data_IF_845504609404
#
_entry.id   IF_845504609404
#
_cell.length_a   1.000
_cell.length_b   1.000
_cell.length_c   1.000
_cell.angle_alpha   90.00
_cell.angle_beta   90.00
_cell.angle_gamma   90.00
#
_symmetry.space_group_name_H-M   'P 1'
#
loop_
_entity.id
_entity.type
_entity.pdbx_description
1 polymer ?
#
# COMPACT_ATOMS: atom_id res chain seq x y z
N UNK A 1 -35.94 -24.20 54.67
CA UNK A 1 -35.58 -23.04 54.78
C UNK A 1 -33.76 -22.58 53.59
N UNK A 2 -33.49 -23.75 53.63
CA UNK A 2 -31.96 -24.02 53.53
C UNK A 2 -31.47 -24.29 52.26
N UNK A 3 -31.92 -24.68 51.51
CA UNK A 3 -31.90 -24.94 49.54
C UNK A 3 -31.91 -24.03 49.03
N UNK A 4 -32.79 -22.43 49.53
CA UNK A 4 -33.30 -21.89 48.30
C UNK A 4 -32.06 -20.73 48.55
N UNK A 5 -31.03 -21.02 49.35
CA UNK A 5 -29.92 -19.90 49.03
C UNK A 5 -28.73 -20.50 48.73
N UNK A 6 -28.68 -21.56 49.07
CA UNK A 6 -27.63 -22.52 48.26
C UNK A 6 -27.40 -22.42 46.87
N UNK A 7 -29.01 -22.68 46.05
CA UNK A 7 -28.92 -22.44 44.56
C UNK A 7 -29.09 -21.07 43.90
N UNK A 8 -29.33 -19.58 45.13
CA UNK A 8 -29.10 -18.41 44.20
C UNK A 8 -28.02 -18.56 44.44
N UNK A 9 -27.25 -18.72 45.49
CA UNK A 9 -25.72 -18.41 45.56
C UNK A 9 -24.53 -19.05 44.50
N UNK A 10 -25.17 -20.28 43.70
CA UNK A 10 -24.73 -21.12 43.13
C UNK A 10 -24.76 -20.32 41.59
N UNK A 11 -26.15 -19.88 41.24
CA UNK A 11 -26.67 -19.38 39.86
C UNK A 11 -26.06 -17.96 39.62
N UNK A 12 -25.69 -17.34 40.72
CA UNK A 12 -25.04 -15.68 41.09
C UNK A 12 -23.87 -15.75 40.58
N UNK A 13 -22.83 -16.73 41.05
CA UNK A 13 -21.31 -17.31 40.71
C UNK A 13 -21.65 -17.41 39.17
N UNK A 14 -22.03 -17.97 39.25
CA UNK A 14 -21.84 -18.63 37.47
C UNK A 14 -22.31 -17.60 35.91
N UNK A 15 -23.21 -16.59 36.77
CA UNK A 15 -23.63 -15.35 36.23
C UNK A 15 -22.43 -14.77 36.59
N UNK A 16 -21.69 -14.20 37.24
CA UNK A 16 -20.64 -13.10 37.67
C UNK A 16 -19.35 -13.84 36.76
N UNK A 17 -18.96 -15.07 36.88
CA UNK A 17 -18.15 -15.77 35.88
C UNK A 17 -18.54 -15.53 33.95
N UNK A 18 -19.47 -15.84 33.62
CA UNK A 18 -20.25 -15.54 32.77
C UNK A 18 -19.98 -13.97 31.84
N UNK A 19 -20.36 -12.99 32.76
CA UNK A 19 -19.64 -11.57 32.83
C UNK A 19 -18.41 -10.74 32.68
N UNK A 20 -17.77 -11.66 33.56
CA UNK A 20 -15.96 -11.68 33.65
C UNK A 20 -15.31 -12.27 32.37
N UNK A 21 -15.79 -13.39 31.92
CA UNK A 21 -15.63 -13.96 30.65
C UNK A 21 -15.47 -13.19 29.59
N UNK A 22 -17.09 -12.62 29.25
CA UNK A 22 -17.69 -11.87 28.31
C UNK A 22 -16.77 -10.79 27.98
N UNK A 23 -16.44 -10.00 29.27
CA UNK A 23 -16.05 -8.69 29.68
C UNK A 23 -14.29 -8.58 28.61
N UNK A 24 -13.79 -9.69 29.22
CA UNK A 24 -12.06 -10.29 28.89
C UNK A 24 -12.18 -10.21 27.25
N UNK A 25 -13.12 -11.56 26.68
CA UNK A 25 -13.06 -11.43 25.48
C UNK A 25 -13.61 -10.13 24.82
N UNK A 26 -14.19 -9.60 25.20
CA UNK A 26 -14.49 -8.06 24.35
C UNK A 26 -13.43 -6.80 24.25
N UNK A 27 -12.83 -6.57 25.57
CA UNK A 27 -11.76 -5.71 26.10
C UNK A 27 -10.09 -6.95 25.39
N UNK A 28 -9.98 -8.01 25.08
CA UNK A 28 -8.89 -8.22 23.70
C UNK A 28 -9.47 -7.63 22.62
N UNK A 29 -10.99 -7.97 22.08
CA UNK A 29 -11.47 -7.85 20.86
C UNK A 29 -11.51 -6.03 20.59
N UNK A 30 -11.41 -5.40 21.76
CA UNK A 30 -11.03 -4.05 21.33
C UNK A 30 -9.87 -3.66 20.88
N UNK A 31 -9.19 -4.09 21.93
CA UNK A 31 -7.68 -3.52 22.38
C UNK A 31 -6.79 -4.30 20.49
N UNK A 32 -7.36 -5.10 20.06
CA UNK A 32 -6.74 -5.89 18.89
C UNK A 32 -7.44 -4.87 17.66
N UNK A 33 -8.58 -4.09 17.96
CA UNK A 33 -9.35 -3.94 16.64
C UNK A 33 -8.47 -1.99 16.95
N UNK A 34 -8.25 -1.45 17.76
CA UNK A 34 -7.60 -0.05 18.30
C UNK A 34 -6.10 -0.21 17.87
N UNK A 35 -5.17 -1.53 18.07
CA UNK A 35 -4.43 -1.68 17.33
C UNK A 35 -3.80 -1.78 16.28
N UNK A 36 -4.70 -2.38 15.46
CA UNK A 36 -4.59 -2.98 13.73
C UNK A 36 -4.94 -1.68 13.25
N UNK A 37 -6.13 -0.67 13.58
CA UNK A 37 -6.42 0.92 13.54
C UNK A 37 -5.09 1.49 13.10
N UNK A 38 -4.70 2.02 14.59
CA UNK A 38 -3.20 2.29 15.01
C UNK A 38 -2.01 1.92 14.14
N UNK A 39 -1.80 0.84 13.49
CA UNK A 39 -0.96 0.02 12.79
C UNK A 39 -1.62 0.55 10.90
N UNK A 40 -2.78 0.68 10.63
CA UNK A 40 -2.97 1.35 9.50
C UNK A 40 -2.80 2.59 9.20
N UNK A 41 -3.28 3.21 10.55
CA UNK A 41 -2.46 4.82 10.36
C UNK A 41 -1.48 5.25 9.87
N UNK A 42 -0.44 4.58 10.44
CA UNK A 42 0.89 4.61 9.71
C UNK A 42 0.92 4.49 8.54
N UNK A 43 0.56 3.07 7.63
CA UNK A 43 0.03 2.84 6.30
C UNK A 43 -0.24 3.91 5.38
N UNK A 44 -1.19 4.63 6.15
CA UNK A 44 -2.28 5.44 5.06
C UNK A 44 -1.46 7.02 4.82
N UNK A 45 -0.28 7.11 5.55
CA UNK A 45 0.40 8.27 5.47
C UNK A 45 1.62 7.82 4.53
N UNK A 46 1.72 6.98 4.09
CA UNK A 46 2.84 6.67 2.60
C UNK A 46 1.87 6.65 1.59
N UNK A 47 2.60 7.88 0.55
CA UNK A 47 1.67 8.22 -0.51
C UNK A 47 2.95 8.00 -1.42
N UNK A 48 2.31 7.30 -2.80
CA UNK A 48 3.46 6.79 -3.89
C UNK A 48 2.14 7.48 -4.83
N UNK A 49 3.28 8.13 -5.98
CA UNK A 49 2.72 8.86 -7.36
C UNK A 49 3.82 9.14 -8.33
N UNK A 50 2.98 8.98 -9.86
CA UNK A 50 4.12 8.97 -10.80
C UNK A 50 3.93 10.28 -11.03
N UNK A 51 4.66 11.47 -11.32
CA UNK A 51 5.00 12.74 -11.71
C UNK A 51 6.26 12.82 -12.93
N UNK A 52 5.73 13.28 -14.27
CA UNK A 52 6.70 13.62 -15.22
C UNK A 52 7.01 12.17 -15.11
N UNK A 53 8.43 12.22 -15.39
CA UNK A 53 9.33 11.00 -15.48
C UNK A 53 9.48 10.36 -14.10
N UNK A 54 9.05 11.06 -13.08
CA UNK A 54 9.49 10.43 -11.83
C UNK A 54 8.80 9.78 -10.90
N UNK A 55 9.05 8.66 -10.22
CA UNK A 55 8.72 7.91 -9.66
C UNK A 55 8.55 8.42 -7.97
N UNK A 56 7.84 8.90 -7.90
CA UNK A 56 7.67 9.32 -5.76
C UNK A 56 6.98 8.70 -5.04
N UNK A 57 7.69 8.03 -4.00
CA UNK A 57 7.37 7.86 -2.23
C UNK A 57 7.88 8.90 -1.04
N UNK A 58 6.71 9.30 -0.41
CA UNK A 58 6.86 10.28 0.32
C UNK A 58 6.50 9.27 1.75
N UNK A 59 7.10 9.26 2.76
CA UNK A 59 6.63 8.80 3.81
C UNK A 59 5.90 10.09 4.71
N UNK A 60 5.11 10.40 4.54
CA UNK A 60 4.05 11.69 5.65
C UNK A 60 4.04 11.14 7.31
N UNK A 61 4.44 9.81 7.53
CA UNK A 61 4.05 9.53 9.42
C UNK A 61 5.30 10.20 9.94
N UNK A 62 5.04 10.00 11.47
CA UNK A 62 6.19 10.21 12.40
C UNK A 62 7.06 9.72 12.42
N UNK A 63 6.83 8.05 11.64
CA UNK A 63 8.15 6.52 12.13
C UNK A 63 8.36 6.35 10.80
N UNK A 64 9.68 5.85 10.85
CA UNK A 64 10.62 5.05 10.10
C UNK A 64 9.66 4.18 9.30
N UNK A 65 10.16 4.00 7.53
CA UNK A 65 9.97 2.89 6.91
C UNK A 65 11.05 1.89 7.59
N UNK A 66 10.94 0.56 7.70
CA UNK A 66 12.16 0.01 8.00
C UNK A 66 12.62 -0.32 6.68
N UNK A 67 11.74 -0.97 5.58
CA UNK A 67 12.31 -0.79 4.28
C UNK A 67 11.53 -0.65 3.28
N UNK A 68 11.19 -0.09 2.25
CA UNK A 68 10.33 0.26 1.65
C UNK A 68 11.25 -0.23 -0.41
N UNK A 69 10.50 -1.21 -1.03
CA UNK A 69 10.35 -1.70 -2.25
C UNK A 69 9.88 -1.00 -3.20
N UNK A 70 10.36 -0.55 -4.19
CA UNK A 70 9.17 0.03 -5.37
C UNK A 70 8.86 -1.18 -6.15
N UNK A 71 8.07 -1.51 -6.68
CA UNK A 71 7.36 -3.34 -6.72
C UNK A 71 7.44 -2.94 -8.88
N UNK A 72 6.35 -2.25 -8.74
CA UNK A 72 5.93 -1.88 -10.18
C UNK A 72 5.28 -0.44 -10.63
N UNK A 73 5.56 0.01 -11.94
CA UNK A 73 4.47 1.32 -12.44
C UNK A 73 4.03 1.17 -13.55
N UNK A 74 2.84 1.17 -13.49
CA UNK A 74 1.83 1.05 -14.59
C UNK A 74 1.02 2.18 -15.10
N UNK A 75 0.32 2.12 -16.01
CA UNK A 75 -0.54 2.87 -16.52
C UNK A 75 -1.42 2.55 -17.32
N UNK A 76 -2.58 3.28 -17.51
CA UNK A 76 -4.12 2.51 -18.44
C UNK A 76 -3.84 3.44 -20.03
N UNK A 77 -3.82 2.34 -21.06
CA UNK A 77 -4.25 2.74 -22.35
C UNK A 77 -5.49 2.54 -22.78
N UNK A 78 -6.55 3.03 -23.05
CA UNK A 78 -7.85 2.08 -23.67
C UNK A 78 -8.28 1.16 -22.24
N UNK A 79 -8.59 1.51 -20.81
CA UNK A 79 -8.83 0.65 -19.85
C UNK A 79 -7.81 -0.37 -19.48
N UNK A 80 -6.69 -0.82 -20.64
CA UNK A 80 -5.80 -1.74 -20.15
C UNK A 80 -4.26 -1.15 -19.57
N UNK A 81 -3.62 -2.17 -18.75
CA UNK A 81 -2.78 -2.10 -18.11
C UNK A 81 -1.48 -1.85 -18.69
N UNK A 82 -0.65 -0.98 -19.17
CA UNK A 82 0.65 -1.17 -20.02
C UNK A 82 1.97 -0.57 -19.02
N UNK A 83 3.15 -1.41 -18.66
CA UNK A 83 3.78 -1.18 -17.89
C UNK A 83 4.99 -0.50 -18.10
N UNK A 84 4.97 0.85 -16.93
CA UNK A 84 6.04 1.28 -17.27
C UNK A 84 8.14 1.17 -16.80
N UNK A 85 8.79 1.56 -18.17
CA UNK A 85 9.82 1.15 -17.52
C UNK A 85 10.68 2.28 -16.83
N UNK A 86 11.72 1.83 -16.26
CA UNK A 86 12.64 2.22 -15.35
C UNK A 86 13.86 2.57 -15.69
N UNK A 87 14.98 3.24 -15.87
CA UNK A 87 16.28 3.06 -15.70
C UNK A 87 17.12 1.92 -15.30
N UNK A 88 17.97 1.68 -16.11
CA UNK A 88 18.97 0.47 -15.87
C UNK A 88 19.31 -0.14 -14.45
N UNK A 89 19.93 1.12 -13.72
CA UNK A 89 20.71 1.29 -12.64
C UNK A 89 19.71 1.79 -11.36
N UNK A 90 18.20 2.27 -11.78
CA UNK A 90 17.38 2.65 -10.70
C UNK A 90 17.45 1.58 -9.52
N UNK A 91 17.37 2.10 -8.76
CA UNK A 91 17.83 1.35 -6.70
C UNK A 91 16.34 1.31 -6.29
N UNK A 92 15.49 0.33 -6.20
CA UNK A 92 14.13 0.10 -5.79
C UNK A 92 13.94 -0.28 -4.57
N UNK A 93 15.09 -0.78 -3.43
CA UNK A 93 15.08 -1.12 -2.31
C UNK A 93 15.56 -0.30 -1.34
N UNK A 94 14.85 0.23 -0.76
CA UNK A 94 15.74 1.31 0.22
C UNK A 94 15.41 0.76 1.81
N UNK A 95 16.48 1.27 2.60
CA UNK A 95 15.82 0.82 3.90
C UNK A 95 16.51 1.37 4.93
N UNK A 96 15.51 1.68 6.39
CA UNK A 96 15.38 3.11 6.79
C UNK A 96 14.95 4.27 6.35
N UNK A 97 14.10 4.24 5.61
CA UNK A 97 13.31 5.77 5.23
C UNK A 97 12.86 6.42 6.21
N UNK A 98 13.68 7.49 6.48
CA UNK A 98 12.93 8.42 7.10
C UNK A 98 11.37 8.87 7.58
N UNK A 99 10.94 9.41 8.60
CA UNK A 99 9.77 10.36 8.80
C UNK A 99 10.10 11.18 7.81
N UNK A 100 9.30 11.95 7.07
CA UNK A 100 8.89 12.98 6.05
C UNK A 100 10.31 13.12 4.73
N UNK A 101 10.74 11.80 4.90
CA UNK A 101 11.88 11.57 3.80
C UNK A 101 10.95 11.05 2.20
N UNK A 102 11.66 11.66 1.29
CA UNK A 102 11.06 11.28 -0.04
C UNK A 102 12.37 10.43 -1.05
N UNK A 103 11.90 9.28 -1.38
CA UNK A 103 12.29 8.35 -2.32
C UNK A 103 11.62 8.61 -3.86
N UNK A 104 12.27 9.37 -4.95
CA UNK A 104 12.81 9.23 -6.33
C UNK A 104 13.43 8.15 -6.96
N UNK A 105 12.30 7.75 -8.42
CA UNK A 105 12.91 6.83 -9.13
C UNK A 105 12.83 7.10 -10.66
N UNK A 106 13.54 7.26 -11.26
CA UNK A 106 14.02 8.31 -12.61
C UNK A 106 13.26 6.45 -13.49
N UNK A 107 12.05 7.39 -14.04
CA UNK A 107 11.35 6.02 -14.88
C UNK A 107 11.93 6.12 -16.54
N UNK A 108 11.69 5.60 -17.20
CA UNK A 108 12.85 5.24 -18.74
C UNK A 108 11.58 5.88 -19.78
N UNK A 109 11.77 7.23 -20.08
CA UNK A 109 11.52 7.65 -21.57
C UNK A 109 11.51 6.94 -22.82
N UNK A 110 10.68 6.31 -23.55
CA UNK A 110 10.47 5.39 -24.78
C UNK A 110 9.75 5.57 -25.59
N UNK A 111 10.02 5.22 -26.59
CA UNK A 111 8.88 5.54 -27.95
C UNK A 111 7.93 4.39 -27.90
N UNK A 112 6.37 4.69 -27.85
CA UNK A 112 5.03 3.94 -27.67
C UNK A 112 4.66 3.90 -29.14
N UNK A 113 5.51 4.25 -30.12
CA UNK A 113 4.84 4.29 -31.45
C UNK A 113 4.63 5.64 -32.05
N UNK A 114 3.86 5.74 -33.84
CA UNK A 114 3.65 7.04 -34.50
C UNK A 114 2.38 7.77 -33.17
N UNK A 115 2.94 9.09 -33.51
CA UNK A 115 1.41 10.03 -32.66
C UNK A 115 0.50 10.11 -33.34
N UNK A 116 -0.74 9.60 -33.79
CA UNK A 116 -1.78 10.31 -34.71
C UNK A 116 -2.39 11.16 -33.79
N UNK A 117 -2.99 12.26 -35.02
CA UNK A 117 -4.00 13.16 -34.44
C UNK A 117 -5.06 12.58 -34.68
N UNK A 118 -5.98 12.84 -33.38
CA UNK A 118 -7.11 12.19 -33.02
C UNK A 118 -8.50 12.32 -34.05
N UNK A 119 -8.77 13.49 -34.22
CA UNK A 119 -9.19 14.37 -35.39
C UNK A 119 -9.19 13.72 -37.02
N UNK A 120 -7.55 13.87 -36.99
CA UNK A 120 -7.64 13.34 -38.33
C UNK A 120 -6.42 12.61 -39.13
N UNK A 121 -6.52 11.83 -38.00
CA UNK A 121 -5.51 10.09 -38.49
C UNK A 121 -4.40 9.87 -39.05
N UNK A 122 -3.97 11.20 -38.82
CA UNK A 122 -2.52 11.15 -40.00
C UNK A 122 -1.30 11.28 -39.21
N UNK A 123 0.00 10.72 -39.03
CA UNK A 123 0.77 10.82 -37.91
C UNK A 123 1.44 12.34 -37.72
N UNK A 124 1.50 12.87 -36.49
CA UNK A 124 2.10 14.27 -36.27
C UNK A 124 3.12 13.90 -35.63
N UNK A 125 3.90 12.94 -35.36
CA UNK A 125 5.22 12.52 -34.70
C UNK A 125 5.42 10.96 -34.09
N UNK A 126 6.86 11.34 -33.38
CA UNK A 126 6.58 10.08 -32.48
C UNK A 126 5.96 10.37 -30.86
N UNK A 127 5.23 9.16 -30.33
CA UNK A 127 4.88 9.03 -29.21
C UNK A 127 6.20 8.80 -27.96
N UNK A 128 6.66 9.92 -27.63
CA UNK A 128 7.86 9.41 -26.61
C UNK A 128 7.19 9.96 -25.41
N UNK A 129 7.23 9.00 -24.55
CA UNK A 129 7.01 9.60 -22.83
C UNK A 129 7.29 7.76 -21.67
N UNK A 130 6.98 8.47 -20.94
CA UNK A 130 6.92 6.87 -19.54
C UNK A 130 6.18 6.20 -19.97
N UNK A 131 4.74 6.71 -20.56
CA UNK A 131 3.69 5.70 -21.19
C UNK A 131 3.14 6.54 -22.18
N UNK A 132 2.56 5.96 -23.21
CA UNK A 132 1.84 6.44 -24.63
C UNK A 132 1.16 8.03 -23.98
N UNK A 133 0.94 8.94 -24.98
CA UNK A 133 0.16 10.31 -24.43
C UNK A 133 -1.15 10.34 -24.05
N UNK A 134 -1.32 8.92 -24.97
CA UNK A 134 -3.47 8.96 -24.46
C UNK A 134 -3.99 8.28 -22.95
N UNK A 135 -2.34 7.74 -22.52
CA UNK A 135 -2.39 6.50 -21.46
C UNK A 135 -2.81 7.85 -19.67
N UNK A 136 -3.56 7.25 -18.86
CA UNK A 136 -4.43 7.48 -17.88
C UNK A 136 -3.83 6.77 -16.57
N UNK A 137 -4.34 6.86 -15.69
CA UNK A 137 -4.32 6.05 -14.19
C UNK A 137 -3.12 5.57 -13.36
N UNK A 138 -1.94 6.80 -13.91
CA UNK A 138 -0.44 6.11 -13.35
C UNK A 138 -0.25 5.66 -12.40
N UNK A 139 0.18 4.95 -11.86
CA UNK A 139 0.44 3.48 -10.70
C UNK A 139 1.40 3.75 -10.25
N UNK A 140 1.59 4.01 -9.13
CA UNK A 140 3.31 3.13 -8.02
C UNK A 140 3.02 1.96 -7.73
N UNK A 141 2.62 0.59 -7.82
CA UNK A 141 2.96 0.06 -6.45
C UNK A 141 4.53 -0.23 -5.70
N UNK A 142 4.08 0.04 -4.77
CA UNK A 142 5.14 -0.29 -3.61
C UNK A 142 4.67 -1.10 -2.41
N UNK A 143 5.84 -2.01 -1.83
CA UNK A 143 5.70 -2.09 -0.81
C UNK A 143 6.71 -2.13 0.26
N UNK A 144 6.37 -1.71 1.29
CA UNK A 144 6.88 -1.48 2.61
C UNK A 144 6.53 -1.90 4.17
N UNK A 145 7.72 -2.04 4.99
CA UNK A 145 7.62 -2.68 6.30
C UNK A 145 8.01 -1.28 6.88
N UNK A 146 6.44 -1.54 7.99
CA UNK A 146 5.79 0.17 8.61
C UNK A 146 6.94 -0.42 10.11
N UNK A 147 6.77 0.73 11.04
CA UNK A 147 7.91 0.32 12.26
C UNK A 147 7.58 -0.53 13.37
N UNK A 148 6.26 -0.84 13.16
CA UNK A 148 5.50 -2.38 13.48
C UNK A 148 6.17 -3.87 13.11
N UNK A 149 7.11 -3.63 12.33
CA UNK A 149 7.52 -4.75 10.97
C UNK A 149 6.24 -5.50 10.48
N UNK A 150 5.22 -4.35 10.14
CA UNK A 150 4.57 -5.13 9.22
C UNK A 150 4.44 -4.69 7.55
N UNK A 151 4.55 -5.66 6.78
CA UNK A 151 4.47 -5.45 5.48
C UNK A 151 2.97 -5.12 5.20
N UNK A 152 2.88 -3.98 4.08
CA UNK A 152 2.11 -3.38 3.68
C UNK A 152 2.33 -2.99 1.74
N UNK A 153 1.48 -3.12 0.98
CA UNK A 153 1.64 -3.09 -0.13
C UNK A 153 0.35 -1.64 -0.62
N UNK A 154 0.80 -0.40 -1.19
CA UNK A 154 0.25 0.12 -1.65
C UNK A 154 0.19 0.58 -3.54
N UNK A 155 -0.74 0.81 -4.07
CA UNK A 155 -0.94 0.37 -5.47
C UNK A 155 -1.27 2.11 -5.73
N UNK A 156 -0.81 2.93 -5.81
CA UNK A 156 -0.98 4.58 -6.38
C UNK A 156 -1.68 5.18 -5.23
N UNK A 157 -3.12 5.48 -5.42
CA UNK A 157 -3.70 6.48 -4.55
C UNK A 157 -4.60 5.44 -3.78
N UNK A 158 -4.56 4.12 -3.85
CA UNK A 158 -5.57 3.12 -3.28
C UNK A 158 -5.48 3.07 -1.61
N UNK A 159 -6.03 3.22 -0.97
CA UNK A 159 -6.00 2.52 0.40
C UNK A 159 -4.72 1.09 0.46
N UNK A 160 -3.87 1.40 1.56
CA UNK A 160 -2.50 0.30 1.76
C UNK A 160 -3.34 -1.12 2.15
N UNK A 161 -3.25 -2.01 1.62
CA UNK A 161 -3.69 -3.26 2.22
C UNK A 161 -2.78 -4.33 2.89
N UNK A 162 -2.67 -5.25 3.44
CA UNK A 162 -1.73 -5.67 4.84
C UNK A 162 -1.11 -7.09 3.51
N UNK A 163 0.37 -7.32 3.38
CA UNK A 163 0.55 -8.47 2.85
C UNK A 163 0.87 -9.20 4.24
N UNK A 164 0.35 -10.81 3.37
CA UNK A 164 0.93 -11.89 4.64
C UNK A 164 1.23 -12.27 4.20
N UNK A 165 2.75 -12.65 3.90
CA UNK A 165 3.76 -13.36 3.61
C UNK A 165 5.54 -12.80 3.31
N UNK A 166 5.73 -13.55 2.53
CA UNK A 166 7.26 -12.48 2.44
C UNK A 166 7.06 -11.50 0.95
N UNK A 167 7.56 -10.38 1.36
CA UNK A 167 7.20 -8.92 0.41
C UNK A 167 7.97 -9.69 -0.97
N UNK A 168 7.29 -8.72 -2.36
CA UNK A 168 7.44 -8.99 -3.96
C UNK A 168 8.93 -8.55 -3.74
N UNK A 169 9.27 -8.99 -4.29
CA UNK A 169 10.75 -8.57 -5.25
C UNK A 169 10.59 -7.11 -6.19
N UNK A 170 11.31 -6.25 -6.55
CA UNK A 170 10.70 -5.52 -7.86
C UNK A 170 10.67 -6.22 -8.85
N UNK A 171 10.05 -6.02 -9.81
CA UNK A 171 9.55 -6.81 -10.96
C UNK A 171 10.77 -6.40 -11.79
N UNK A 172 10.86 -7.06 -12.74
CA UNK A 172 11.79 -6.83 -14.01
C UNK A 172 11.06 -5.75 -14.70
N UNK A 173 12.25 -5.42 -15.69
CA UNK A 173 12.19 -3.98 -16.23
C UNK A 173 11.36 -4.78 -17.83
N UNK A 174 10.56 -4.20 -17.89
CA UNK A 174 9.78 -4.98 -19.34
C UNK A 174 10.41 -4.72 -20.62
N UNK A 175 10.46 -6.07 -21.71
CA UNK A 175 11.22 -6.15 -22.70
C UNK A 175 10.46 -4.70 -23.73
#
# INVERSE_FOLDING_TARGET
MSEFWDAASAVATTAATGVALWLAVHEVQMRRKDETDRQAAQARLVVSAIEGTRGEVVNHSSEPLLELRIIRADADVDGRPVAVRWAEDAQRIFRNVSAGEERHLELRVQGWGPLIHPELSYEVGTDEGVAPFNASNHRLTIQFLDAAGLWWQRVGLEPPTRVLGEPAQPAANPE
#
